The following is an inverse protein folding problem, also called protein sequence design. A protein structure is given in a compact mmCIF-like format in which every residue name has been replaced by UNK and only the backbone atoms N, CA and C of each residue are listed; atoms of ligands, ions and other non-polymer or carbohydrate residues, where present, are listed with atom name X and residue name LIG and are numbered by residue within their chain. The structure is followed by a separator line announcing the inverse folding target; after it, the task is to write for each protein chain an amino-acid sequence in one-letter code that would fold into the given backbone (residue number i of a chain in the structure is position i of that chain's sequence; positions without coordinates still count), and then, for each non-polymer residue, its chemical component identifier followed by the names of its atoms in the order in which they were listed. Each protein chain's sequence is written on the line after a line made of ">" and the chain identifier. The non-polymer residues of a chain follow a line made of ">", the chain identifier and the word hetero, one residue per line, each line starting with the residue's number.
data_IF_155214630524
#
_entry.id   IF_155214630524
#
_cell.length_a   1.000
_cell.length_b   1.000
_cell.length_c   1.000
_cell.angle_alpha   90.00
_cell.angle_beta   90.00
_cell.angle_gamma   90.00
#
_symmetry.space_group_name_H-M   'P 1'
#
loop_
_entity.id
_entity.type
_entity.pdbx_description
1 polymer ?
#
# COMPACT_ATOMS: atom_id res chain seq x y z
N UNK A 1 -33.52 -25.00 13.10
CA UNK A 1 -32.73 -24.55 12.28
C UNK A 1 -32.92 -23.42 11.05
N UNK A 2 -32.59 -21.90 11.31
CA UNK A 2 -33.13 -20.76 10.72
C UNK A 2 -32.82 -21.09 9.78
N UNK A 3 -33.23 -20.10 8.92
CA UNK A 3 -32.59 -19.51 7.55
C UNK A 3 -31.21 -18.70 7.85
N UNK A 4 -30.27 -18.31 8.96
CA UNK A 4 -29.48 -17.59 9.47
C UNK A 4 -28.47 -18.81 9.78
N UNK A 5 -28.45 -19.88 10.40
CA UNK A 5 -28.17 -20.67 10.63
C UNK A 5 -27.42 -21.56 9.16
N UNK A 6 -28.26 -21.46 8.25
CA UNK A 6 -27.89 -22.21 6.91
C UNK A 6 -26.65 -21.30 5.97
N UNK A 7 -27.05 -19.88 6.32
CA UNK A 7 -25.94 -18.99 5.83
C UNK A 7 -24.58 -18.88 6.06
N UNK A 8 -24.87 -19.01 7.53
CA UNK A 8 -23.49 -19.49 8.18
C UNK A 8 -22.87 -20.39 8.11
N UNK A 9 -23.27 -21.69 7.92
CA UNK A 9 -22.87 -22.80 6.92
C UNK A 9 -22.53 -22.68 5.58
N UNK A 10 -23.14 -22.32 5.20
CA UNK A 10 -22.83 -22.01 3.50
C UNK A 10 -21.36 -20.88 3.13
N UNK A 11 -21.19 -20.22 4.41
CA UNK A 11 -19.78 -19.13 4.03
C UNK A 11 -18.85 -19.82 5.13
N UNK A 12 -19.04 -21.34 5.56
CA UNK A 12 -17.57 -21.76 6.23
C UNK A 12 -16.54 -22.66 5.19
N UNK A 13 -15.42 -21.64 4.99
CA UNK A 13 -14.27 -22.20 4.75
C UNK A 13 -13.25 -23.02 5.36
N UNK A 14 -13.36 -24.41 4.29
CA UNK A 14 -12.34 -25.32 4.95
C UNK A 14 -11.20 -24.95 5.55
N UNK A 15 -10.71 -26.18 6.53
CA UNK A 15 -9.87 -25.96 7.61
C UNK A 15 -8.45 -25.75 6.13
N UNK A 16 -8.42 -26.86 5.56
CA UNK A 16 -7.42 -26.43 4.76
C UNK A 16 -6.91 -25.87 3.71
N UNK A 17 -8.38 -25.66 2.99
CA UNK A 17 -8.28 -24.32 2.02
C UNK A 17 -8.05 -23.19 2.46
N UNK A 18 -8.47 -22.62 3.75
CA UNK A 18 -8.04 -21.37 4.67
C UNK A 18 -6.28 -21.21 5.02
N UNK A 19 -6.02 -22.41 5.29
CA UNK A 19 -4.25 -22.74 5.51
C UNK A 19 -3.67 -22.58 3.96
N UNK A 20 -4.00 -23.15 3.27
CA UNK A 20 -3.42 -23.32 1.59
C UNK A 20 -3.64 -21.75 1.29
N UNK A 21 -4.61 -20.94 1.33
CA UNK A 21 -4.69 -19.79 0.91
C UNK A 21 -3.59 -18.66 1.68
N UNK A 22 -3.30 -19.15 2.92
CA UNK A 22 -2.49 -18.37 3.53
C UNK A 22 -1.24 -18.68 3.55
N UNK A 23 -0.72 -19.43 3.06
CA UNK A 23 0.62 -19.72 3.07
C UNK A 23 0.98 -19.60 1.69
N UNK A 24 0.01 -20.17 0.55
CA UNK A 24 0.34 -19.81 -0.78
C UNK A 24 0.41 -18.13 -1.06
N UNK A 25 -0.68 -17.91 -0.77
CA UNK A 25 -0.13 -16.35 -0.73
C UNK A 25 0.58 -15.33 -0.07
N UNK A 26 1.67 -16.14 1.06
CA UNK A 26 2.71 -15.52 1.93
C UNK A 26 3.83 -15.96 0.59
N UNK A 27 4.15 -17.14 -0.17
CA UNK A 27 4.75 -17.54 -0.83
C UNK A 27 5.48 -16.76 -2.07
N UNK A 28 4.07 -16.50 -2.43
CA UNK A 28 3.95 -15.29 -4.01
C UNK A 28 4.34 -13.98 -3.56
N UNK A 29 3.44 -13.65 -2.34
CA UNK A 29 4.49 -12.25 -2.03
C UNK A 29 6.02 -12.40 -1.73
N UNK A 30 6.27 -13.67 -1.00
CA UNK A 30 7.80 -13.90 -0.61
C UNK A 30 8.58 -13.50 -2.10
N UNK A 31 7.83 -14.23 -3.28
CA UNK A 31 8.86 -14.12 -4.39
C UNK A 31 8.84 -12.57 -4.96
N UNK A 32 7.90 -12.33 -4.79
CA UNK A 32 7.67 -10.95 -5.51
C UNK A 32 8.59 -9.88 -4.82
N UNK A 33 8.73 -9.94 -3.47
CA UNK A 33 9.28 -9.24 -2.40
C UNK A 33 10.56 -9.69 -2.59
N UNK A 34 11.14 -10.86 -2.72
CA UNK A 34 12.50 -10.81 -3.18
C UNK A 34 13.25 -10.29 -4.52
N UNK A 35 12.26 -10.36 -5.29
CA UNK A 35 12.69 -9.99 -6.56
C UNK A 35 12.48 -8.58 -6.65
N UNK A 36 11.77 -7.75 -5.91
CA UNK A 36 11.96 -6.87 -5.79
C UNK A 36 13.05 -5.99 -5.08
N UNK A 37 13.45 -6.30 -4.06
CA UNK A 37 15.49 -6.28 -3.46
C UNK A 37 16.04 -6.65 -4.51
N UNK A 38 16.08 -7.52 -5.13
CA UNK A 38 17.03 -7.84 -5.97
C UNK A 38 17.61 -7.34 -7.28
N UNK A 39 16.19 -7.18 -7.92
CA UNK A 39 16.28 -5.44 -9.03
C UNK A 39 16.55 -4.87 -8.51
N UNK A 40 15.99 -3.69 -7.03
CA UNK A 40 16.97 -2.73 -6.73
C UNK A 40 18.41 -2.74 -6.18
N UNK A 41 18.71 -4.08 -5.72
CA UNK A 41 20.27 -3.88 -4.97
C UNK A 41 21.10 -4.38 -6.90
N UNK A 42 20.41 -4.90 -7.73
CA UNK A 42 21.10 -5.37 -8.79
C UNK A 42 21.48 -3.69 -9.94
N UNK A 43 20.31 -3.03 -9.89
CA UNK A 43 20.31 -1.66 -10.85
C UNK A 43 20.27 -0.54 -9.68
N UNK A 44 20.24 -0.21 -8.88
CA UNK A 44 20.87 1.00 -7.70
C UNK A 44 21.31 0.79 -6.65
N UNK A 45 22.00 -0.34 -6.53
CA UNK A 45 23.01 -0.39 -5.63
C UNK A 45 22.42 0.22 -3.90
N UNK A 46 21.69 0.92 -4.09
CA UNK A 46 20.96 1.40 -2.56
C UNK A 46 18.96 0.69 -2.53
N UNK A 47 18.70 0.43 -1.23
CA UNK A 47 17.70 0.45 -0.72
C UNK A 47 16.85 1.86 -0.41
N UNK A 48 15.84 2.23 -1.05
CA UNK A 48 14.95 3.32 -0.90
C UNK A 48 14.04 2.72 0.60
N UNK A 49 13.89 3.99 1.02
CA UNK A 49 12.32 3.95 2.01
C UNK A 49 11.50 3.45 2.19
N UNK A 50 10.95 3.37 0.86
CA UNK A 50 9.47 2.73 0.07
C UNK A 50 10.02 0.95 -0.13
N UNK A 51 11.03 0.72 -0.25
CA UNK A 51 11.67 -0.91 -0.17
C UNK A 51 11.47 -1.25 1.71
N UNK A 52 12.37 -0.59 2.57
CA UNK A 52 12.18 -0.73 3.93
C UNK A 52 10.92 -0.83 4.23
N UNK A 53 9.92 -0.09 4.44
CA UNK A 53 8.73 0.19 4.45
C UNK A 53 7.66 -1.98 3.51
N UNK A 54 8.01 -2.01 2.41
CA UNK A 54 7.23 -2.49 1.57
C UNK A 54 8.10 -4.18 2.52
N UNK A 55 9.50 -4.56 3.16
CA UNK A 55 9.99 -5.51 3.67
C UNK A 55 9.15 -5.59 5.08
N UNK A 56 8.87 -4.44 5.84
CA UNK A 56 8.52 -3.97 7.12
C UNK A 56 6.88 -4.42 6.91
N UNK A 57 6.09 -4.35 6.21
CA UNK A 57 4.58 -4.87 5.66
C UNK A 57 4.89 -6.70 5.25
N UNK A 58 5.64 -6.87 4.77
CA UNK A 58 6.06 -8.00 4.70
C UNK A 58 5.90 -8.91 6.24
N UNK A 59 6.44 -8.44 6.74
CA UNK A 59 7.27 -8.84 8.22
C UNK A 59 6.01 -8.85 9.11
N UNK A 60 5.00 -8.06 8.97
CA UNK A 60 3.58 -7.71 9.60
C UNK A 60 2.55 -8.89 9.01
N UNK A 61 2.37 -8.86 7.86
CA UNK A 61 2.19 -10.04 6.77
C UNK A 61 2.27 -11.70 7.36
N UNK A 62 3.26 -11.59 7.31
CA UNK A 62 4.09 -13.17 7.93
C UNK A 62 3.49 -13.57 9.49
N UNK A 63 3.94 -12.47 10.11
CA UNK A 63 3.24 -12.23 11.52
C UNK A 63 1.67 -12.71 11.90
N UNK A 64 0.92 -11.73 10.90
CA UNK A 64 -0.24 -11.83 10.66
C UNK A 64 -1.18 -13.28 10.63
N UNK A 65 -0.46 -14.25 9.44
CA UNK A 65 -0.72 -15.35 9.24
C UNK A 65 -0.47 -16.20 10.10
N UNK A 66 0.67 -16.35 10.94
CA UNK A 66 1.40 -16.83 11.67
C UNK A 66 0.18 -16.78 12.94
N UNK A 67 -0.29 -15.86 13.60
CA UNK A 67 -1.22 -15.77 14.34
C UNK A 67 -2.74 -16.48 14.21
N UNK A 68 -2.92 -16.08 12.93
CA UNK A 68 -3.90 -16.60 11.82
C UNK A 68 -3.93 -18.26 12.17
N UNK A 69 -2.97 -18.89 11.68
CA UNK A 69 -2.70 -20.19 11.89
C UNK A 69 -2.88 -20.48 12.95
N UNK A 70 -2.42 -20.28 14.07
CA UNK A 70 -2.57 -20.17 15.48
C UNK A 70 -3.92 -20.25 16.27
N UNK A 71 -4.66 -19.29 15.52
CA UNK A 71 -6.28 -19.44 16.18
C UNK A 71 -7.11 -20.39 15.55
N UNK A 72 -6.34 -21.31 14.18
CA UNK A 72 -7.58 -21.98 13.09
C UNK A 72 -8.17 -23.57 14.36
N UNK A 73 -7.15 -24.15 15.01
CA UNK A 73 -7.77 -25.18 16.06
C UNK A 73 -8.92 -24.44 16.54
N UNK A 74 -9.16 -23.51 17.39
CA UNK A 74 -9.83 -22.86 18.52
C UNK A 74 -11.23 -22.51 17.71
N UNK A 75 -10.63 -21.43 16.39
CA UNK A 75 -11.97 -20.78 15.47
C UNK A 75 -12.96 -22.31 14.82
N UNK A 76 -12.09 -22.93 14.55
CA UNK A 76 -12.95 -24.72 14.22
C UNK A 76 -13.69 -25.38 15.33
N UNK A 77 -13.15 -25.18 16.55
CA UNK A 77 -13.57 -25.94 17.57
C UNK A 77 -14.92 -25.52 18.09
N UNK A 78 -14.79 -24.13 17.58
CA UNK A 78 -15.81 -23.01 18.06
C UNK A 78 -17.18 -23.16 17.10
N UNK A 79 -16.46 -22.99 15.84
CA UNK A 79 -17.39 -23.47 14.45
C UNK A 79 -18.88 -24.99 14.85
N UNK A 80 -18.00 -25.63 15.45
CA UNK A 80 -18.33 -27.24 15.25
C UNK A 80 -19.34 -27.41 16.53
N UNK A 81 -18.82 -26.51 17.74
CA UNK A 81 -19.55 -26.56 18.86
C UNK A 81 -20.72 -25.50 18.56
N UNK A 82 -20.81 -24.57 17.73
CA UNK A 82 -21.70 -23.97 17.27
C UNK A 82 -22.88 -24.55 16.35
N UNK A 83 -22.12 -25.36 15.56
CA UNK A 83 -22.73 -26.07 14.19
C UNK A 83 -23.78 -27.53 15.25
N UNK A 84 -23.35 -28.07 16.06
CA UNK A 84 -23.97 -28.93 16.85
C UNK A 84 -25.02 -29.09 18.06
N UNK A 85 -25.28 -27.62 18.38
CA UNK A 85 -25.79 -26.87 19.49
C UNK A 85 -25.46 -27.89 20.55
N UNK A 86 -23.87 -28.48 20.81
CA UNK A 86 -23.86 -28.67 22.02
C UNK A 86 -23.59 -27.48 22.81
N UNK A 87 -23.82 -27.19 24.00
CA UNK A 87 -23.67 -26.21 24.78
C UNK A 87 -22.21 -26.60 25.39
N UNK A 88 -21.76 -24.96 25.98
CA UNK A 88 -20.67 -24.88 26.31
C UNK A 88 -19.69 -25.80 27.54
N UNK A 89 -20.16 -27.30 27.67
CA UNK A 89 -19.80 -27.94 28.71
C UNK A 89 -18.58 -28.64 28.41
N UNK A 90 -17.71 -28.19 27.77
CA UNK A 90 -16.37 -28.65 27.79
C UNK A 90 -15.91 -28.28 28.98
N UNK A 91 -14.59 -28.72 29.80
CA UNK A 91 -14.13 -28.13 30.61
C UNK A 91 -13.02 -27.76 30.19
N UNK A 92 -12.52 -25.84 31.02
CA UNK A 92 -11.90 -25.62 30.06
C UNK A 92 -12.00 -24.63 28.80
N UNK A 93 -13.11 -24.77 28.25
CA UNK A 93 -13.32 -23.61 27.16
C UNK A 93 -13.16 -22.15 27.34
N UNK A 94 -13.58 -21.85 28.60
CA UNK A 94 -13.43 -20.14 28.93
C UNK A 94 -11.80 -20.16 28.75
N UNK A 95 -10.91 -20.62 29.16
CA UNK A 95 -8.80 -20.01 28.65
C UNK A 95 -8.54 -20.50 27.26
N UNK A 96 -9.67 -21.73 26.75
CA UNK A 96 -9.47 -21.61 24.89
C UNK A 96 -10.23 -20.18 24.18
N UNK A 97 -11.46 -19.84 24.91
CA UNK A 97 -11.88 -18.49 24.18
C UNK A 97 -10.94 -16.88 24.91
N UNK A 98 -10.52 -17.27 26.19
CA UNK A 98 -9.78 -15.97 26.12
C UNK A 98 -8.35 -16.05 25.36
N UNK A 99 -7.67 -17.22 24.90
CA UNK A 99 -6.58 -17.36 24.31
C UNK A 99 -6.95 -17.37 22.74
N UNK A 100 -8.11 -17.52 22.36
CA UNK A 100 -8.49 -17.20 20.98
C UNK A 100 -8.67 -15.88 21.34
N UNK A 101 -9.61 -14.80 21.97
CA UNK A 101 -9.44 -13.32 21.85
C UNK A 101 -8.29 -12.39 21.58
N UNK A 102 -7.30 -13.32 22.63
CA UNK A 102 -5.74 -12.38 22.61
C UNK A 102 -5.16 -12.70 21.09
N UNK A 103 -5.54 -14.00 20.42
CA UNK A 103 -4.70 -14.50 19.39
C UNK A 103 -5.21 -13.32 18.13
N UNK A 104 -6.75 -13.62 18.10
CA UNK A 104 -7.65 -12.27 17.24
C UNK A 104 -7.05 -11.10 17.28
N UNK A 105 -7.20 -10.73 18.83
CA UNK A 105 -6.89 -9.05 18.77
C UNK A 105 -5.33 -8.72 18.67
N UNK A 106 -3.96 -9.48 18.61
CA UNK A 106 -2.79 -9.57 18.16
C UNK A 106 -2.71 -9.72 16.34
N UNK A 107 -3.26 -10.57 16.19
CA UNK A 107 -3.55 -10.84 14.46
C UNK A 107 -4.12 -9.24 13.78
N UNK A 108 -5.25 -9.18 14.18
CA UNK A 108 -6.30 -7.70 13.78
C UNK A 108 -4.78 -6.62 13.73
N UNK A 109 -3.93 -6.60 14.95
CA UNK A 109 -3.17 -5.10 15.41
C UNK A 109 -1.74 -5.85 14.18
N UNK A 110 -1.74 -6.98 13.76
CA UNK A 110 -0.58 -6.71 13.25
C UNK A 110 -1.16 -6.53 11.45
N UNK A 111 -2.38 -7.19 10.88
CA UNK A 111 -2.80 -7.01 10.03
C UNK A 111 -3.19 -5.30 9.57
N UNK A 112 -3.57 -4.44 10.47
CA UNK A 112 -3.32 -3.07 10.38
C UNK A 112 -1.91 -2.43 10.01
N UNK A 113 -1.34 -3.27 11.15
CA UNK A 113 0.68 -2.49 10.93
C UNK A 113 0.87 -2.74 9.76
N UNK A 114 0.32 -4.11 8.73
CA UNK A 114 0.95 -4.36 7.55
C UNK A 114 0.22 -3.40 6.88
N UNK A 115 -1.18 -3.21 6.56
CA UNK A 115 -1.95 -2.10 5.75
C UNK A 115 -1.24 -0.63 5.64
N UNK A 116 -0.90 -0.21 6.36
CA UNK A 116 -0.37 0.96 6.82
C UNK A 116 1.33 0.85 6.49
N UNK A 117 1.93 -0.26 6.64
CA UNK A 117 3.31 -0.29 6.30
C UNK A 117 2.99 -0.14 4.99
N UNK A 118 2.28 -0.43 3.45
CA UNK A 118 2.24 -0.09 2.20
C UNK A 118 1.84 0.91 1.93
N UNK A 119 0.94 1.18 2.87
CA UNK A 119 0.32 2.81 2.18
C UNK A 119 1.73 3.59 2.72
N UNK A 120 2.86 3.61 3.75
CA UNK A 120 3.51 3.98 4.05
C UNK A 120 4.64 3.95 2.79
N UNK A 121 5.06 2.81 2.38
CA UNK A 121 5.50 2.66 1.14
C UNK A 121 5.34 3.43 0.04
N UNK A 122 3.99 3.27 -0.50
CA UNK A 122 3.26 4.10 -1.65
C UNK A 122 3.43 5.53 -1.11
N UNK A 123 3.37 6.03 -0.08
CA UNK A 123 3.33 7.74 0.25
C UNK A 123 5.13 7.66 -0.26
N UNK A 124 5.98 7.03 0.55
CA UNK A 124 7.31 6.71 0.15
C UNK A 124 7.93 7.25 -1.26
N UNK A 125 7.27 6.50 -2.05
CA UNK A 125 7.39 6.36 -3.24
C UNK A 125 6.81 7.81 -4.09
N UNK A 126 5.79 8.14 -3.76
CA UNK A 126 5.05 9.36 -4.59
C UNK A 126 6.48 10.67 -3.77
N UNK A 127 6.43 10.83 -2.91
CA UNK A 127 7.74 11.68 -1.75
C UNK A 127 8.84 11.83 -3.14
N UNK A 128 9.26 10.54 -3.48
CA UNK A 128 10.09 10.92 -4.42
C UNK A 128 9.96 11.33 -5.92
N UNK A 129 8.53 10.84 -6.20
CA UNK A 129 8.05 10.93 -7.78
C UNK A 129 7.76 12.56 -7.61
N UNK A 130 7.71 13.44 -6.57
CA UNK A 130 7.34 15.01 -6.60
C UNK A 130 8.07 15.69 -5.94
N UNK A 131 9.43 15.33 -5.92
CA UNK A 131 10.70 16.39 -5.39
C UNK A 131 10.52 17.61 -5.69
N UNK A 132 10.15 17.73 -7.31
CA UNK A 132 10.08 19.41 -8.15
C UNK A 132 8.59 19.99 -7.86
N UNK A 133 7.72 19.41 -7.24
CA UNK A 133 7.11 20.09 -7.58
C UNK A 133 6.10 20.34 -6.14
N UNK A 134 6.05 21.88 -6.13
CA UNK A 134 5.75 22.17 -4.57
C UNK A 134 4.07 21.91 -3.89
N UNK A 135 3.15 22.52 -5.07
CA UNK A 135 2.17 21.86 -4.44
C UNK A 135 1.24 20.42 -4.31
N UNK A 136 2.30 19.83 -5.11
CA UNK A 136 1.82 18.24 -4.85
C UNK A 136 2.42 17.72 -3.82
N UNK A 137 3.91 18.47 -3.37
CA UNK A 137 4.38 17.91 -2.02
C UNK A 137 3.16 18.34 -0.85
N UNK A 138 2.54 19.36 -0.96
CA UNK A 138 1.30 19.82 0.11
C UNK A 138 0.61 18.80 0.46
N UNK A 139 -0.23 18.37 -0.82
CA UNK A 139 -0.92 17.41 -0.63
C UNK A 139 -0.45 16.15 -0.54
N UNK A 140 1.11 16.17 -0.85
CA UNK A 140 0.93 14.90 -0.09
C UNK A 140 1.60 14.69 1.82
N UNK A 141 1.99 15.79 2.07
CA UNK A 141 2.20 16.50 3.43
C UNK A 141 0.70 16.02 4.11
N UNK A 142 -0.25 16.47 3.70
CA UNK A 142 -1.70 16.92 4.22
C UNK A 142 -2.06 15.27 4.00
N UNK A 143 -1.99 14.35 3.19
CA UNK A 143 -2.56 12.99 3.06
C UNK A 143 -1.52 11.83 3.83
N UNK A 144 -0.40 12.61 4.19
CA UNK A 144 0.55 11.69 5.41
C UNK A 144 0.19 11.96 6.53
N UNK A 145 -0.33 13.21 6.69
CA UNK A 145 -0.81 13.47 8.47
C UNK A 145 -2.03 12.97 8.56
N UNK A 146 -2.94 12.64 7.42
CA UNK A 146 -4.21 12.03 7.43
C UNK A 146 -4.34 10.71 7.85
N UNK A 147 -2.99 9.52 7.15
CA UNK A 147 -2.89 8.29 7.40
C UNK A 147 -2.25 7.96 8.73
N UNK A 148 -1.87 8.60 8.82
CA UNK A 148 -0.71 8.95 10.41
C UNK A 148 -1.72 8.58 11.48
N UNK A 149 -2.78 9.97 11.39
CA UNK A 149 -3.84 9.91 12.26
C UNK A 149 -4.72 8.74 12.14
N UNK A 150 -4.88 8.54 10.83
CA UNK A 150 -6.08 7.42 10.79
C UNK A 150 -5.05 6.12 11.50
N UNK A 151 -4.05 5.81 10.88
CA UNK A 151 -3.17 4.51 11.91
C UNK A 151 -3.44 4.72 13.60
N UNK A 152 -2.91 6.00 13.73
CA UNK A 152 -3.39 5.70 15.00
C UNK A 152 -4.73 6.00 15.85
N UNK A 153 -5.45 6.36 15.04
CA UNK A 153 -7.07 5.52 15.72
C UNK A 153 -7.52 4.09 15.29
N UNK A 154 -6.97 3.56 14.40
CA UNK A 154 -6.74 2.26 14.24
C UNK A 154 -6.34 1.14 14.87
N UNK A 155 -4.86 1.70 16.01
CA UNK A 155 -4.66 1.14 16.93
C UNK A 155 -5.19 1.37 18.34
N UNK A 156 -5.12 2.73 18.69
CA UNK A 156 -5.87 3.11 19.89
C UNK A 156 -7.17 2.71 20.22
N UNK A 157 -8.20 2.65 19.15
CA UNK A 157 -9.75 2.56 19.06
C UNK A 157 -10.12 1.41 19.40
N UNK A 158 -9.72 0.29 19.16
CA UNK A 158 -9.94 -1.47 18.98
C UNK A 158 -9.75 -1.89 20.90
N UNK A 159 -8.64 -1.43 21.74
CA UNK A 159 -8.07 -1.61 23.15
C UNK A 159 -9.02 -0.61 24.09
N UNK A 160 -9.14 0.21 23.34
CA UNK A 160 -9.68 1.18 23.66
C UNK A 160 -11.15 1.26 24.43
N UNK A 161 -12.03 0.21 22.94
CA UNK A 161 -13.32 -0.34 23.20
C UNK A 161 -13.30 -1.51 23.69
N UNK A 162 -12.24 -2.28 24.14
CA UNK A 162 -12.50 -3.99 24.87
C UNK A 162 -11.06 -3.47 25.84
N UNK A 163 -11.03 -2.75 26.78
CA UNK A 163 -9.99 -2.67 27.38
C UNK A 163 -9.98 -4.44 28.34
N UNK A 164 -10.45 -5.25 28.16
CA UNK A 164 -10.14 -7.06 28.89
C UNK A 164 -10.15 -7.22 27.78
N UNK A 165 -9.49 -7.76 26.98
CA UNK A 165 -9.09 -8.67 26.27
C UNK A 165 -9.11 -10.39 26.57
N UNK A 166 -10.15 -10.79 27.00
CA UNK A 166 -10.97 -11.75 27.54
C UNK A 166 -12.53 -11.76 27.26
N UNK A 167 -12.78 -13.19 27.03
CA UNK A 167 -13.99 -13.74 26.54
C UNK A 167 -15.47 -13.36 27.37
N UNK A 168 -15.04 -13.03 28.17
CA UNK A 168 -16.58 -12.17 29.30
C UNK A 168 -16.31 -10.78 28.96
N UNK A 169 -15.06 -10.46 28.93
CA UNK A 169 -14.50 -8.69 28.94
C UNK A 169 -15.33 -8.05 27.79
N UNK A 170 -15.06 -8.34 26.90
CA UNK A 170 -15.76 -7.83 25.87
C UNK A 170 -17.42 -7.78 25.28
N UNK A 171 -18.08 -8.97 26.25
CA UNK A 171 -19.44 -9.41 25.96
C UNK A 171 -20.64 -8.21 26.42
N UNK A 172 -20.14 -7.14 27.19
CA UNK A 172 -21.02 -6.36 27.56
C UNK A 172 -21.67 -5.51 26.48
N UNK A 173 -23.28 -5.31 26.46
CA UNK A 173 -24.10 -4.17 25.34
C UNK A 173 -23.21 -3.17 25.16
N UNK A 174 -22.62 -2.62 25.82
CA UNK A 174 -21.90 -0.93 26.06
C UNK A 174 -20.23 -1.40 25.30
N UNK A 175 -19.63 -2.69 25.15
CA UNK A 175 -18.68 -2.63 24.62
C UNK A 175 -19.07 -3.07 22.99
N UNK A 176 -19.95 -3.98 23.49
CA UNK A 176 -20.09 -4.31 21.65
C UNK A 176 -20.43 -3.15 20.91
N UNK A 177 -21.38 -2.04 21.20
CA UNK A 177 -21.10 -0.86 20.39
C UNK A 177 -20.12 0.13 20.95
N UNK A 178 -19.21 0.05 21.55
CA UNK A 178 -17.81 0.46 21.26
C UNK A 178 -17.14 0.08 20.08
N UNK A 179 -17.22 -1.06 20.11
CA UNK A 179 -16.28 -1.63 19.00
C UNK A 179 -16.83 -2.05 17.57
N UNK A 180 -18.35 -1.70 17.79
CA UNK A 180 -18.62 -1.43 16.04
C UNK A 180 -18.40 0.06 15.69
N UNK A 181 -18.70 1.17 16.89
CA UNK A 181 -18.01 2.22 16.54
C UNK A 181 -16.90 2.49 16.08
N UNK A 182 -16.11 1.64 16.91
CA UNK A 182 -14.62 1.63 16.59
C UNK A 182 -14.24 0.71 15.14
N UNK A 183 -14.64 -0.17 14.86
CA UNK A 183 -14.61 -0.82 13.48
C UNK A 183 -15.57 -0.04 12.59
N UNK A 184 -16.15 0.90 12.39
CA UNK A 184 -16.44 1.21 11.81
C UNK A 184 -15.86 2.97 11.17
N UNK A 185 -15.87 3.50 12.23
CA UNK A 185 -14.60 4.66 12.11
C UNK A 185 -13.76 4.48 11.96
N UNK A 186 -12.16 3.57 11.93
CA UNK A 186 -11.76 2.31 11.85
C UNK A 186 -11.32 2.44 10.01
N UNK A 187 -12.56 1.66 9.55
CA UNK A 187 -12.99 1.21 8.15
C UNK A 187 -13.13 2.81 7.20
N UNK A 188 -14.04 3.78 7.95
CA UNK A 188 -14.07 5.03 6.78
C UNK A 188 -12.73 5.75 7.01
N UNK A 189 -11.75 5.67 8.11
CA UNK A 189 -10.62 6.25 7.57
C UNK A 189 -9.64 5.36 6.54
N UNK A 190 -9.54 4.16 6.67
CA UNK A 190 -9.05 3.50 5.98
C UNK A 190 -9.19 3.78 4.44
N UNK A 191 -10.77 2.98 4.26
CA UNK A 191 -10.82 3.86 2.66
C UNK A 191 -10.61 5.03 2.34
N UNK A 192 -11.24 6.39 2.93
CA UNK A 192 -10.94 7.43 2.63
C UNK A 192 -9.34 7.96 2.56
N UNK A 193 -8.15 7.25 3.37
CA UNK A 193 -6.56 7.58 2.93
C UNK A 193 -6.11 6.54 1.69
N UNK A 194 -6.98 5.42 1.59
CA UNK A 194 -6.65 4.56 0.09
C UNK A 194 -7.09 5.50 -1.30
N UNK A 195 -8.47 6.18 -1.08
CA UNK A 195 -9.28 7.13 -2.05
C UNK A 195 -7.97 8.38 -2.36
N UNK A 196 -7.44 8.88 -0.84
CA UNK A 196 -7.04 10.15 -0.98
C UNK A 196 -5.45 9.50 -1.56
N UNK A 197 -4.59 8.70 -1.16
CA UNK A 197 -2.83 8.34 -1.64
C UNK A 197 -3.55 7.89 -3.30
N UNK A 198 -4.53 7.48 -3.75
CA UNK A 198 -4.56 6.81 -4.98
C UNK A 198 -5.41 8.07 -6.30
N UNK A 199 -5.93 9.47 -5.44
CA UNK A 199 -6.13 10.32 -6.20
C UNK A 199 -4.88 11.53 -6.43
N UNK A 200 -3.92 11.37 -6.05
CA UNK A 200 -2.46 12.45 -6.38
C UNK A 200 -2.08 11.75 -7.65
N UNK A 201 -1.42 10.25 -7.95
CA UNK A 201 -1.05 10.00 -9.15
C UNK A 201 -2.39 10.48 -10.05
N UNK A 202 -3.89 10.35 -10.08
CA UNK A 202 -4.39 10.80 -11.03
C UNK A 202 -4.46 11.97 -11.22
N UNK A 203 -4.64 13.44 -10.06
CA UNK A 203 -3.97 14.47 -10.48
C UNK A 203 -3.14 14.75 -11.86
N UNK A 204 -2.20 14.40 -10.82
CA UNK A 204 -0.81 14.43 -11.25
C UNK A 204 -0.74 13.59 -12.51
N UNK A 205 -1.08 12.98 -13.29
CA UNK A 205 -1.92 12.49 -14.76
C UNK A 205 -2.84 13.71 -15.38
N UNK A 206 -3.23 14.27 -15.02
CA UNK A 206 -4.37 14.83 -15.76
C UNK A 206 -3.89 16.45 -16.09
N UNK A 207 -3.21 16.59 -15.03
CA UNK A 207 -2.62 18.16 -15.04
C UNK A 207 -1.17 17.88 -16.14
N UNK A 208 -0.69 16.96 -16.62
CA UNK A 208 0.94 16.80 -16.69
C UNK A 208 0.78 16.27 -18.10
N UNK A 209 1.64 17.29 -19.52
CA UNK A 209 1.58 16.51 -20.67
C UNK A 209 3.08 14.86 -20.99
N UNK A 210 2.75 14.22 -19.85
CA UNK A 210 3.97 13.13 -20.27
C UNK A 210 4.02 12.53 -21.19
N UNK A 211 4.52 12.32 -22.31
CA UNK A 211 4.84 11.51 -23.06
C UNK A 211 4.47 9.99 -22.28
N UNK A 212 3.80 9.42 -23.03
CA UNK A 212 2.90 7.88 -22.81
C UNK A 212 3.36 6.90 -22.30
N UNK A 213 5.02 6.51 -22.64
CA UNK A 213 5.63 5.78 -21.83
C UNK A 213 5.47 6.06 -19.96
N UNK A 214 5.08 7.18 -19.47
CA UNK A 214 5.53 7.50 -18.01
C UNK A 214 3.90 7.41 -17.83
N UNK A 215 3.22 7.80 -18.45
CA UNK A 215 1.68 7.73 -18.53
C UNK A 215 0.86 6.72 -17.62
N UNK A 216 1.76 5.78 -18.40
CA UNK A 216 1.58 4.07 -18.61
C UNK A 216 1.81 3.59 -16.48
N UNK A 217 2.95 4.18 -16.09
CA UNK A 217 3.85 4.15 -14.77
C UNK A 217 2.28 4.86 -13.65
N UNK A 218 1.75 5.56 -13.71
CA UNK A 218 0.85 6.09 -13.22
C UNK A 218 -0.45 5.76 -13.48
N UNK A 219 -1.07 5.19 -14.32
CA UNK A 219 -2.23 4.04 -14.50
C UNK A 219 -1.48 2.79 -13.88
N UNK A 220 -0.71 2.03 -13.86
CA UNK A 220 -0.25 0.78 -12.73
C UNK A 220 -0.46 1.16 -11.68
N UNK A 221 -0.24 2.37 -11.12
CA UNK A 221 -0.61 2.92 -9.80
C UNK A 221 -2.11 2.97 -9.54
N UNK A 222 -2.86 3.22 -10.04
CA UNK A 222 -4.43 3.38 -10.33
C UNK A 222 -5.15 2.23 -9.99
N UNK A 223 -4.31 1.15 -11.04
CA UNK A 223 -5.18 -0.21 -11.62
C UNK A 223 -4.60 -0.87 -9.81
N UNK A 224 -3.27 -0.56 -8.91
CA UNK A 224 -3.02 -1.20 -7.79
C UNK A 224 -4.15 -1.23 -6.90
N UNK A 225 -4.09 0.44 -7.05
CA UNK A 225 -5.26 0.99 -6.25
C UNK A 225 -6.69 0.44 -6.00
N UNK A 226 -6.77 0.92 -7.08
CA UNK A 226 -8.64 0.06 -7.63
C UNK A 226 -8.86 -1.78 -6.99
N UNK A 227 -7.29 -2.26 -7.27
CA UNK A 227 -8.00 -3.46 -6.42
C UNK A 227 -7.75 -3.72 -5.32
N UNK A 228 -7.28 -2.94 -4.45
CA UNK A 228 -7.36 -3.16 -3.06
C UNK A 228 -8.81 -2.60 -2.39
N UNK A 229 -8.99 -1.57 -2.97
CA UNK A 229 -10.54 -1.30 -2.73
C UNK A 229 -11.59 -2.07 -3.27
N UNK A 230 -11.18 -2.40 -4.31
CA UNK A 230 -12.02 -3.45 -4.66
C UNK A 230 -12.70 -5.13 -3.81
N UNK A 231 -11.24 -5.48 -3.12
CA UNK A 231 -11.07 -6.07 -2.16
C UNK A 231 -11.51 -5.88 -0.70
N UNK A 232 -11.36 -4.59 -0.34
CA UNK A 232 -12.29 -4.35 0.39
C UNK A 232 -13.90 -3.95 0.69
N UNK A 233 -14.32 -3.66 -0.39
CA UNK A 233 -15.49 -3.71 -1.13
C UNK A 233 -16.14 -5.00 -0.77
N UNK A 234 -15.37 -5.39 -1.13
CA UNK A 234 -15.95 -7.23 -1.43
C UNK A 234 -15.69 -7.80 0.06
N UNK A 235 -15.52 -7.76 0.36
CA UNK A 235 -15.35 -7.86 2.43
C UNK A 235 -16.41 -7.20 2.81
N UNK A 236 -16.63 -6.36 2.97
CA UNK A 236 -18.08 -5.47 3.49
C UNK A 236 -18.81 -6.39 2.82
N UNK A 237 -19.44 -6.22 1.31
CA UNK A 237 -20.64 -6.66 0.39
C UNK A 237 -20.90 -8.17 0.91
N UNK A 238 -19.69 -8.88 1.21
CA UNK A 238 -20.04 -10.15 1.98
C UNK A 238 -20.62 -10.37 3.51
N UNK A 239 -20.21 -9.38 4.00
CA UNK A 239 -20.16 -9.55 5.36
C UNK A 239 -21.55 -9.04 6.14
N UNK A 240 -22.09 -7.73 4.89
CA UNK A 240 -23.52 -7.06 5.11
C UNK A 240 -24.28 -8.03 4.52
N UNK A 241 -24.64 -9.36 4.23
CA UNK A 241 -25.66 -10.27 3.71
C UNK A 241 -26.05 -10.84 4.67
N UNK A 242 -26.99 -10.39 5.25
CA UNK A 242 -28.03 -10.79 6.22
C UNK A 242 -28.20 -11.84 7.44
N UNK A 243 -26.35 -12.40 8.51
CA UNK A 243 -26.04 -12.63 9.08
C UNK A 243 -25.48 -11.49 10.23
N UNK A 244 -26.05 -11.21 11.46
CA UNK A 244 -25.84 -10.17 12.33
C UNK A 244 -24.26 -9.77 12.31
N UNK A 245 -23.28 -11.35 12.01
CA UNK A 245 -22.23 -11.49 12.86
C UNK A 245 -21.42 -12.49 11.25
N UNK A 246 -20.44 -11.96 10.49
CA UNK A 246 -19.69 -13.21 10.12
C UNK A 246 -18.77 -13.99 10.86
N UNK A 247 -19.14 -15.75 10.55
CA UNK A 247 -17.71 -16.63 11.12
C UNK A 247 -16.48 -15.88 11.56
N UNK A 248 -15.66 -16.18 12.27
CA UNK A 248 -14.49 -15.52 12.44
C UNK A 248 -13.40 -16.42 11.50
N UNK A 249 -13.63 -17.46 10.68
CA UNK A 249 -12.92 -18.14 9.66
C UNK A 249 -12.66 -17.24 8.80
N UNK A 250 -13.84 -16.65 8.64
CA UNK A 250 -14.12 -15.74 7.03
C UNK A 250 -13.85 -14.25 7.06
N UNK A 251 -13.45 -13.82 8.21
CA UNK A 251 -13.07 -12.82 8.63
C UNK A 251 -11.71 -12.77 8.44
N UNK A 252 -10.66 -13.53 9.25
CA UNK A 252 -9.36 -14.07 8.87
C UNK A 252 -9.27 -14.55 7.67
N UNK A 253 -9.94 -15.35 7.02
CA UNK A 253 -9.59 -15.98 5.04
C UNK A 253 -9.76 -14.22 4.46
N UNK A 254 -10.56 -13.16 5.00
CA UNK A 254 -10.42 -11.95 4.25
C UNK A 254 -9.12 -11.20 4.45
N UNK A 255 -9.33 -10.69 5.71
CA UNK A 255 -8.17 -10.36 6.46
C UNK A 255 -6.59 -10.67 5.60
N UNK A 256 -6.41 -12.20 5.65
CA UNK A 256 -5.16 -13.14 4.82
C UNK A 256 -4.82 -12.70 3.86
N UNK A 257 -6.36 -12.38 2.55
CA UNK A 257 -6.15 -12.05 1.36
C UNK A 257 -6.16 -10.43 1.13
N UNK A 258 -6.66 -9.63 1.86
CA UNK A 258 -6.53 -8.43 1.43
C UNK A 258 -5.08 -7.74 2.14
N UNK A 259 -4.33 -8.28 3.04
CA UNK A 259 -2.79 -8.22 3.41
C UNK A 259 -1.72 -8.65 2.22
N UNK A 260 -2.27 -9.79 1.53
CA UNK A 260 -1.39 -10.21 0.91
C UNK A 260 -1.63 -9.68 -0.63
N UNK A 261 -3.12 -9.12 -0.75
CA UNK A 261 -2.96 -8.17 -2.10
C UNK A 261 -2.06 -6.92 -2.20
N UNK A 262 -2.25 -6.91 -0.36
CA UNK A 262 -1.70 -5.20 -0.45
C UNK A 262 -0.27 -5.30 -1.19
N UNK A 263 0.29 -6.33 -0.15
CA UNK A 263 1.85 -6.18 -0.28
C UNK A 263 2.27 -6.83 -1.55
N UNK A 264 1.47 -7.70 -2.37
CA UNK A 264 1.89 -7.87 -3.65
C UNK A 264 1.90 -6.43 -4.44
N UNK A 265 0.63 -5.82 -4.07
CA UNK A 265 0.51 -4.52 -5.08
C UNK A 265 1.62 -3.27 -4.93
N UNK A 266 2.20 -3.59 -3.61
CA UNK A 266 3.31 -2.60 -2.94
C UNK A 266 4.21 -3.00 -3.90
N UNK A 267 4.69 -4.04 -4.17
CA UNK A 267 6.10 -4.81 -5.11
C UNK A 267 5.89 -4.12 -6.13
N UNK A 268 4.42 -4.80 -7.06
CA UNK A 268 4.43 -4.03 -8.40
C UNK A 268 4.21 -2.68 -8.54
N UNK A 269 4.14 -2.10 -7.58
CA UNK A 269 3.88 0.03 -7.73
C UNK A 269 5.47 0.19 -8.08
N UNK A 270 6.67 -0.51 -7.37
CA UNK A 270 7.70 -0.30 -7.07
C UNK A 270 8.77 -0.62 -9.01
N UNK A 271 8.23 -1.91 -9.35
CA UNK A 271 8.70 -2.28 -10.98
C UNK A 271 8.23 -1.10 -11.92
N UNK A 272 7.05 -0.34 -11.62
CA UNK A 272 7.33 0.20 -13.02
C UNK A 272 7.92 1.52 -12.55
N UNK A 273 8.56 2.11 -11.05
CA UNK A 273 9.19 2.98 -11.31
C UNK A 273 10.54 2.81 -12.01
N UNK A 274 11.22 1.67 -11.70
CA UNK A 274 12.38 1.13 -12.65
C UNK A 274 12.19 1.73 -14.10
N UNK A 275 11.26 1.48 -14.78
CA UNK A 275 10.92 1.26 -16.23
C UNK A 275 11.24 2.46 -16.72
N UNK A 276 10.49 3.31 -15.99
CA UNK A 276 10.38 5.08 -16.30
C UNK A 276 12.15 5.72 -16.28
N UNK A 277 12.81 4.94 -15.45
CA UNK A 277 14.53 5.62 -14.99
C UNK A 277 14.96 5.21 -16.18
N UNK A 278 15.07 3.69 -16.63
CA UNK A 278 15.96 3.30 -17.84
C UNK A 278 15.67 4.23 -19.32
N UNK A 279 14.61 4.37 -19.08
CA UNK A 279 14.02 5.18 -20.69
C UNK A 279 15.10 6.89 -20.50
N UNK A 280 15.72 7.14 -19.32
CA UNK A 280 16.96 8.30 -19.36
C UNK A 280 18.19 8.44 -20.09
N UNK A 281 18.63 6.80 -20.04
CA UNK A 281 19.94 6.39 -19.85
C UNK A 281 20.27 6.00 -21.50
N UNK A 282 19.71 6.38 -22.15
CA UNK A 282 20.05 5.80 -23.53
C UNK A 282 20.57 6.36 -25.07
N UNK A 283 20.17 8.04 -24.23
CA UNK A 283 20.14 9.04 -25.77
C UNK A 283 21.56 10.25 -25.14
N UNK A 284 22.81 9.75 -24.57
CA UNK A 284 23.56 10.32 -24.67
C UNK A 284 24.86 9.80 -24.82
N UNK A 285 24.78 9.65 -26.38
CA UNK A 285 26.09 8.69 -26.93
C UNK A 285 25.94 9.58 -28.07
N UNK A 286 27.77 10.39 -28.35
CA UNK A 286 28.07 11.53 -29.10
C UNK A 286 27.85 12.38 -29.32
N UNK A 287 29.18 13.70 -29.28
CA UNK A 287 30.16 13.55 -29.35
C UNK A 287 30.91 15.00 -29.11
N UNK A 288 32.31 14.55 -28.84
CA UNK A 288 33.08 15.41 -28.15
C UNK A 288 33.68 16.07 -29.53
N UNK A 289 33.88 17.99 -29.77
CA UNK A 289 34.46 18.87 -30.08
C UNK A 289 34.22 19.02 -31.57
N UNK A 290 33.72 20.09 -31.97
CA UNK A 290 33.53 20.94 -32.86
C UNK A 290 32.59 22.26 -32.74
N UNK A 291 33.13 23.13 -33.25
CA UNK A 291 32.61 24.62 -33.31
C UNK A 291 31.41 24.54 -34.34
N UNK A 292 30.49 25.41 -34.00
CA UNK A 292 29.57 26.41 -35.35
C UNK A 292 28.13 25.86 -35.59
N UNK A 293 27.36 26.62 -35.43
CA UNK A 293 26.30 27.19 -36.36
C UNK A 293 25.01 26.70 -35.67
N UNK A 294 23.72 27.35 -35.88
CA UNK A 294 22.10 27.20 -35.83
C UNK A 294 21.46 27.28 -37.04
N UNK A 295 20.83 26.32 -37.22
CA UNK A 295 20.24 25.92 -38.27
C UNK A 295 18.43 25.51 -38.03
N UNK A 296 18.12 26.95 -37.91
CA UNK A 296 16.96 26.97 -37.97
C UNK A 296 16.07 26.72 -38.99
N UNK A 297 15.40 24.91 -38.64
CA UNK A 297 14.58 24.37 -39.86
C UNK A 297 13.01 24.42 -39.25
N UNK A 298 12.10 25.69 -40.26
CA UNK A 298 11.06 25.75 -39.80
C UNK A 298 10.20 24.68 -40.81
N UNK A 299 9.40 23.89 -39.87
CA UNK A 299 8.11 23.10 -40.75
C UNK A 299 7.04 23.75 -39.72
N UNK A 300 5.91 24.10 -40.01
CA UNK A 300 4.77 23.82 -39.34
C UNK A 300 3.76 24.35 -40.53
N UNK A 301 2.38 22.91 -39.80
CA UNK A 301 1.18 22.82 -40.54
C UNK A 301 0.31 23.64 -39.83
N UNK A 302 -0.89 24.12 -40.27
CA UNK A 302 -1.33 25.48 -39.43
C UNK A 302 -2.86 24.88 -39.36
N UNK A 303 -3.70 24.24 -37.64
CA UNK A 303 -4.67 25.24 -37.75
C UNK A 303 -4.97 25.10 -36.41
N UNK A 304 -5.16 26.61 -35.52
CA UNK A 304 -5.98 26.70 -34.28
C UNK A 304 -5.68 28.02 -33.96
N UNK A 305 -6.61 28.84 -34.05
CA UNK A 305 -6.62 30.07 -33.77
C UNK A 305 -6.60 30.66 -32.26
N UNK A 306 -5.45 30.57 -31.89
CA UNK A 306 -4.93 31.01 -30.15
C UNK A 306 -4.76 32.14 -29.81
N UNK A 307 -5.35 33.11 -29.01
CA UNK A 307 -5.54 34.79 -28.74
C UNK A 307 -3.80 34.98 -28.11
N UNK A 308 -2.99 35.50 -28.63
CA UNK A 308 -1.60 35.74 -27.72
C UNK A 308 -1.19 35.82 -26.69
N UNK A 309 -2.47 36.34 -25.87
CA UNK A 309 -2.56 36.35 -24.81
C UNK A 309 -2.21 34.65 -23.74
N UNK A 310 -3.03 33.71 -23.88
CA UNK A 310 -3.18 32.68 -23.83
C UNK A 310 -1.84 31.78 -23.53
N UNK A 311 -1.84 31.97 -24.73
CA UNK A 311 -0.57 31.44 -25.33
C UNK A 311 0.58 31.81 -24.74
N UNK A 312 0.99 32.98 -24.36
CA UNK A 312 2.36 33.03 -23.40
C UNK A 312 2.39 32.23 -21.92
N UNK A 313 1.13 32.93 -21.76
CA UNK A 313 1.25 32.27 -20.37
C UNK A 313 1.46 30.98 -20.04
N UNK A 314 0.44 29.94 -20.79
CA UNK A 314 0.61 28.66 -21.37
C UNK A 314 2.41 28.06 -21.66
N UNK A 315 2.83 28.99 -22.51
CA UNK A 315 3.45 29.02 -22.90
C UNK A 315 5.35 29.10 -21.38
N UNK A 316 4.98 30.14 -21.30
CA UNK A 316 5.31 30.57 -19.86
C UNK A 316 5.66 29.49 -18.75
N UNK A 317 4.01 29.01 -18.37
CA UNK A 317 4.50 27.80 -17.56
C UNK A 317 4.82 26.76 -17.96
N UNK A 318 4.93 26.00 -18.95
CA UNK A 318 5.32 24.57 -19.57
C UNK A 318 6.82 25.26 -19.99
N UNK A 319 7.15 26.19 -19.98
CA UNK A 319 8.85 26.18 -19.85
C UNK A 319 9.43 26.77 -18.35
N UNK A 320 8.44 27.24 -17.13
CA UNK A 320 8.77 27.11 -16.11
C UNK A 320 8.86 25.90 -15.71
N UNK A 321 7.88 24.86 -15.63
CA UNK A 321 7.46 23.39 -15.52
C UNK A 321 8.80 22.85 -16.24
N UNK A 322 9.54 22.97 -16.93
CA UNK A 322 10.66 22.16 -18.01
C UNK A 322 11.69 22.83 -17.26
N UNK A 323 11.98 24.35 -16.93
CA UNK A 323 13.08 24.44 -16.32
C UNK A 323 13.21 24.11 -14.91
N UNK A 324 12.00 24.08 -14.04
CA UNK A 324 12.10 23.74 -12.45
C UNK A 324 12.34 22.01 -12.67
N UNK A 325 12.23 21.33 -13.24
CA UNK A 325 12.43 20.22 -13.99
C UNK A 325 13.75 19.63 -14.70
N UNK A 326 14.53 20.25 -15.26
CA UNK A 326 15.77 20.38 -15.44
C UNK A 326 16.72 20.97 -14.79
N UNK A 327 16.53 21.47 -13.57
CA UNK A 327 17.23 22.13 -12.60
C UNK A 327 17.92 21.88 -11.18
N UNK A 328 16.84 20.29 -10.73
CA UNK A 328 16.92 19.22 -10.15
C UNK A 328 18.07 19.14 -9.89
N UNK A 329 18.71 19.19 -8.88
CA UNK A 329 20.51 18.56 -8.66
C UNK A 329 20.42 17.02 -8.59
N UNK A 330 21.69 16.98 -9.38
CA UNK A 330 22.25 15.87 -9.64
C UNK A 330 23.37 15.60 -8.16
N UNK A 331 23.16 14.57 -7.35
CA UNK A 331 24.43 14.08 -6.64
C UNK A 331 25.39 14.10 -7.04
N UNK A 332 26.22 15.40 -6.25
CA UNK A 332 27.57 15.29 -6.85
C UNK A 332 28.09 13.96 -5.85
N UNK A 333 28.90 13.22 -6.65
CA UNK A 333 30.09 12.19 -5.95
C UNK A 333 31.36 12.81 -6.41
N UNK A 334 31.52 12.84 -5.48
CA UNK A 334 32.93 13.97 -4.99
C UNK A 334 34.38 12.91 -5.09
N UNK A 335 34.71 12.92 -6.37
CA UNK A 335 36.04 12.16 -6.78
C UNK A 335 37.27 13.03 -6.40
N UNK A 336 37.87 12.60 -5.05
CA UNK A 336 39.22 13.11 -5.06
C UNK A 336 40.54 12.50 -6.01
N UNK A 337 40.84 13.17 -6.40
CA UNK A 337 42.02 13.32 -7.31
C UNK A 337 43.35 13.38 -6.93
N UNK A 338 44.19 12.70 -6.65
CA UNK A 338 45.55 12.56 -6.00
C UNK A 338 46.13 14.18 -6.43
N UNK A 339 46.90 14.15 -5.41
CA UNK A 339 47.88 15.51 -5.80
C UNK A 339 49.42 14.69 -6.20
N UNK A 340 50.08 15.51 -7.36
CA UNK A 340 51.31 15.39 -7.96
C UNK A 340 52.25 16.29 -7.79
N UNK A 341 53.18 16.02 -6.12
CA UNK A 341 54.07 16.92 -5.98
C UNK A 341 55.13 16.46 -7.56
N UNK A 342 55.87 17.42 -7.95
CA UNK A 342 56.49 17.20 -9.39
C UNK A 342 57.45 18.68 -9.14
N UNK A 343 58.64 18.31 -8.02
CA UNK A 343 59.90 19.29 -8.43
C UNK A 343 60.04 20.08 -9.89
N UNK A 344 60.27 21.56 -9.19
CA UNK A 344 61.28 22.46 -10.28
C UNK A 344 62.48 22.99 -9.81
N UNK A 345 63.69 22.39 -10.72
CA UNK A 345 65.37 22.68 -10.60
C UNK A 345 65.30 24.03 -11.49
N UNK A 346 65.58 25.03 -10.48
CA UNK A 346 66.40 25.88 -10.84
C UNK A 346 66.69 27.43 -9.35
#
# INVERSE_FOLDING_TARGET
>A
MGAEDKLVLARKIGRTELLVSLWVGSGLATVLLISRFAIRLRLHRRLFWDDILAGLAYLFLIGHNVLATLAVPTVYLLLHLFENNKGLLMPGLLEKFDHLARLVFASNFLFRCCIYSVKASLLALLWRLFRSLPAFRRAWLAITVVTVLGFLASVILPPVACPSVTALGCLSPRTLKLEAISMYVTTVCDVLTDILIMSVPVAFVLKSSLPRSQKLGLVGLFMLGLAVVVMAILRNLETDGKSKHPPPSWLLFWSAMESTVAVMVSCFASYKSLFTTRSRSTAYHCQSGYSASVAVSSRIPNKKTWTDTDSREEIIRQTEFEVSYEMAPIPEHRVQSPEWEGNRVR
#
